data_IF_633152170203
#
_entry.id   IF_633152170203
#
_cell.length_a   1.000
_cell.length_b   1.000
_cell.length_c   1.000
_cell.angle_alpha   90.00
_cell.angle_beta   90.00
_cell.angle_gamma   90.00
#
_symmetry.space_group_name_H-M   'P 1'
#
loop_
_entity.id
_entity.type
_entity.pdbx_description
1 polymer ?
#
# COMPACT_ATOMS: atom_id res chain seq x y z
N UNK A 1 -15.10 -20.77 4.40
CA UNK A 1 -14.29 -20.63 2.84
C UNK A 1 -15.58 -21.23 2.39
N UNK A 2 -15.72 -21.00 1.22
CA UNK A 2 -16.57 -21.44 -0.21
C UNK A 2 -15.70 -22.51 -0.64
N UNK A 3 -16.37 -23.84 -0.52
CA UNK A 3 -16.00 -24.65 -1.47
C UNK A 3 -16.32 -24.81 -2.43
N UNK A 4 -14.61 -24.78 -3.73
CA UNK A 4 -14.99 -25.01 -5.13
C UNK A 4 -14.80 -26.40 -5.35
N UNK A 5 -15.66 -26.60 -6.96
CA UNK A 5 -15.81 -27.61 -7.39
C UNK A 5 -15.33 -27.83 -8.44
N UNK A 6 -14.93 -26.54 -9.17
CA UNK A 6 -14.26 -26.78 -10.58
C UNK A 6 -13.47 -25.25 -10.59
N UNK A 7 -12.70 -25.03 -11.37
CA UNK A 7 -11.69 -24.26 -11.32
C UNK A 7 -12.52 -22.54 -11.97
N UNK A 8 -13.73 -22.98 -12.24
CA UNK A 8 -14.59 -21.56 -12.36
C UNK A 8 -15.27 -20.81 -11.62
N UNK A 9 -15.04 -22.02 -10.54
CA UNK A 9 -15.52 -21.51 -8.55
C UNK A 9 -14.24 -21.09 -8.58
N UNK A 10 -13.30 -21.56 -8.44
CA UNK A 10 -11.77 -20.68 -7.98
C UNK A 10 -11.77 -19.31 -8.51
N UNK A 11 -12.06 -19.48 -10.02
CA UNK A 11 -11.27 -18.15 -10.63
C UNK A 11 -12.13 -16.84 -9.93
N UNK A 12 -13.67 -17.61 -10.32
CA UNK A 12 -14.63 -16.29 -9.38
C UNK A 12 -14.58 -16.21 -8.48
N UNK A 13 -14.15 -16.62 -7.18
CA UNK A 13 -13.64 -16.15 -5.85
C UNK A 13 -12.59 -15.74 -5.49
N UNK A 14 -11.43 -15.78 -6.68
CA UNK A 14 -10.18 -14.90 -6.81
C UNK A 14 -10.89 -13.48 -7.17
N UNK A 15 -11.50 -13.65 -8.29
CA UNK A 15 -11.98 -12.39 -8.71
C UNK A 15 -12.56 -11.66 -7.91
N UNK A 16 -13.50 -12.13 -6.85
CA UNK A 16 -14.22 -11.63 -5.99
C UNK A 16 -12.73 -11.30 -5.01
N UNK A 17 -11.98 -11.78 -3.96
CA UNK A 17 -10.95 -11.51 -3.87
C UNK A 17 -10.30 -10.30 -3.75
N UNK A 18 -9.93 -10.03 -5.49
CA UNK A 18 -9.05 -9.27 -6.09
C UNK A 18 -9.90 -7.80 -6.11
N UNK A 19 -11.10 -7.99 -6.17
CA UNK A 19 -12.13 -6.43 -6.19
C UNK A 19 -12.04 -6.21 -4.84
N UNK A 20 -12.05 -7.18 -3.91
CA UNK A 20 -11.83 -6.47 -2.37
C UNK A 20 -10.39 -5.94 -2.28
N UNK A 21 -9.72 -6.35 -2.56
CA UNK A 21 -8.21 -6.24 -2.64
C UNK A 21 -7.83 -4.47 -3.51
N UNK A 22 -8.47 -4.28 -4.39
CA UNK A 22 -8.21 -3.14 -5.11
C UNK A 22 -8.82 -2.24 -4.08
N UNK A 23 -10.25 -2.54 -3.65
CA UNK A 23 -10.81 -1.42 -2.96
C UNK A 23 -10.38 -1.03 -1.62
N UNK A 24 -9.40 -2.19 -0.99
CA UNK A 24 -8.76 -2.04 0.71
C UNK A 24 -7.53 -1.00 0.19
N UNK A 25 -7.08 -1.09 -1.03
CA UNK A 25 -5.58 -0.63 -1.46
C UNK A 25 -5.92 0.72 -1.90
N UNK A 26 -6.95 1.03 -2.66
CA UNK A 26 -7.43 2.61 -2.83
C UNK A 26 -7.49 3.20 -1.31
N UNK A 27 -8.56 2.53 -1.03
CA UNK A 27 -8.19 3.21 0.92
C UNK A 27 -7.16 3.26 1.37
N UNK A 28 -6.13 2.34 1.40
CA UNK A 28 -4.74 2.73 1.78
C UNK A 28 -4.18 3.94 1.44
N UNK A 29 -4.29 4.01 -0.20
CA UNK A 29 -3.24 5.31 -0.66
C UNK A 29 -4.24 6.56 -0.26
N UNK A 30 -5.24 6.79 0.11
CA UNK A 30 -6.41 7.79 0.74
C UNK A 30 -5.46 8.17 2.18
N UNK A 31 -5.25 7.34 2.90
CA UNK A 31 -4.61 7.62 3.87
C UNK A 31 -2.75 8.17 3.52
N UNK A 32 -1.98 6.99 2.85
CA UNK A 32 -0.92 7.94 2.51
C UNK A 32 -0.40 9.52 1.88
N UNK A 33 -1.55 9.49 1.47
CA UNK A 33 -2.05 10.77 0.41
C UNK A 33 -1.98 11.80 1.54
N UNK A 34 -2.89 11.69 2.65
CA UNK A 34 -3.15 12.20 3.96
C UNK A 34 -1.54 12.53 4.63
N UNK A 35 -1.15 11.41 4.88
CA UNK A 35 0.14 11.74 5.49
C UNK A 35 1.37 12.31 4.76
N UNK A 36 1.62 12.31 3.46
CA UNK A 36 1.75 13.07 2.52
C UNK A 36 1.82 14.71 2.90
N UNK A 37 0.27 15.11 2.72
CA UNK A 37 0.15 16.37 3.14
C UNK A 37 0.16 16.99 4.24
N UNK A 38 -0.10 15.46 5.52
CA UNK A 38 0.44 16.14 6.93
C UNK A 38 2.31 16.31 6.89
N UNK A 39 2.55 15.61 6.56
CA UNK A 39 4.69 16.06 6.92
C UNK A 39 4.69 16.93 5.72
N UNK A 40 4.07 17.74 4.72
CA UNK A 40 4.83 19.14 3.74
C UNK A 40 6.11 19.06 3.04
N UNK A 41 6.87 17.66 3.74
CA UNK A 41 8.29 17.91 3.27
C UNK A 41 8.76 16.69 2.62
N UNK A 42 8.79 16.52 1.15
CA UNK A 42 9.70 15.70 0.73
C UNK A 42 10.54 14.23 0.52
N UNK A 43 11.64 15.35 2.20
CA UNK A 43 12.39 13.75 2.42
C UNK A 43 12.17 13.39 3.51
N UNK A 44 10.85 13.28 4.20
CA UNK A 44 10.27 12.43 5.48
C UNK A 44 9.11 12.11 4.64
N UNK A 45 9.36 11.34 3.30
CA UNK A 45 8.35 10.27 2.69
C UNK A 45 8.80 9.46 2.75
N UNK A 46 9.98 8.92 2.93
CA UNK A 46 10.48 7.69 3.24
C UNK A 46 11.30 7.49 4.51
N UNK A 47 10.74 6.46 5.28
CA UNK A 47 11.17 6.09 6.93
C UNK A 47 11.48 4.55 6.98
N UNK A 48 12.64 4.63 6.83
CA UNK A 48 13.10 2.85 7.22
C UNK A 48 12.80 2.49 8.08
N UNK A 49 12.55 2.92 9.24
CA UNK A 49 12.23 2.62 10.55
C UNK A 49 10.25 2.17 10.39
N UNK A 50 9.87 3.21 10.00
CA UNK A 50 8.57 2.74 9.79
C UNK A 50 8.39 1.48 8.45
N UNK A 51 9.13 1.46 7.34
CA UNK A 51 8.59 0.46 6.47
C UNK A 51 8.81 -1.01 7.44
N UNK A 52 9.95 -0.95 8.03
CA UNK A 52 10.37 -2.44 7.95
C UNK A 52 8.80 -2.70 9.65
N UNK A 53 8.73 -1.50 10.47
CA UNK A 53 7.61 -2.12 11.23
C UNK A 53 6.40 -2.71 10.49
N UNK A 54 6.08 -1.82 9.72
CA UNK A 54 4.81 -2.51 8.65
C UNK A 54 5.29 -3.78 7.90
N UNK A 55 6.29 -4.05 7.55
CA UNK A 55 6.65 -5.24 7.28
C UNK A 55 6.30 -6.21 8.33
N UNK A 56 6.95 -5.94 10.07
CA UNK A 56 7.18 -6.67 10.28
C UNK A 56 5.50 -7.00 10.73
N UNK A 57 4.73 -6.11 10.92
CA UNK A 57 3.46 -6.30 11.39
C UNK A 57 2.28 -7.43 9.99
N UNK A 58 3.07 -6.96 9.17
CA UNK A 58 2.57 -7.88 8.00
C UNK A 58 2.74 -9.26 8.22
N UNK A 59 3.99 -9.62 8.50
CA UNK A 59 4.29 -10.84 8.51
C UNK A 59 3.82 -11.70 9.73
N UNK A 60 3.52 -10.93 10.68
CA UNK A 60 2.94 -11.42 11.86
C UNK A 60 1.66 -11.79 11.77
N UNK A 61 1.02 -10.93 11.48
CA UNK A 61 -0.31 -11.18 10.60
C UNK A 61 -0.66 -12.42 9.70
N UNK A 62 0.67 -12.88 8.49
CA UNK A 62 0.54 -13.89 7.44
C UNK A 62 0.65 -15.00 8.10
N UNK A 63 1.56 -14.97 9.08
CA UNK A 63 1.87 -16.24 9.99
C UNK A 63 0.43 -16.79 10.74
N UNK A 64 -0.52 -15.85 11.03
CA UNK A 64 -1.73 -15.90 11.65
C UNK A 64 -2.47 -16.60 10.92
N UNK A 65 -3.07 -16.09 9.53
CA UNK A 65 -3.59 -16.20 8.76
C UNK A 65 -3.33 -16.98 7.76
N UNK A 66 -2.25 -17.88 7.72
CA UNK A 66 -1.81 -18.83 6.91
C UNK A 66 -1.17 -18.83 5.28
N UNK A 67 -1.10 -16.90 5.31
CA UNK A 67 -0.20 -16.51 3.95
C UNK A 67 1.67 -16.78 4.18
N UNK A 68 2.13 -17.54 3.38
CA UNK A 68 3.59 -17.46 3.14
C UNK A 68 4.14 -16.70 3.46
N UNK A 69 5.53 -16.32 4.20
CA UNK A 69 5.59 -14.98 4.45
C UNK A 69 6.74 -14.63 3.00
N UNK A 70 7.07 -15.95 2.41
CA UNK A 70 8.22 -15.80 0.85
C UNK A 70 6.85 -15.10 -0.10
N UNK A 71 5.58 -14.87 0.12
CA UNK A 71 4.83 -14.25 -0.61
C UNK A 71 4.66 -12.88 -0.15
N UNK A 72 4.36 -12.63 1.37
CA UNK A 72 4.30 -11.36 2.16
C UNK A 72 5.10 -10.48 2.10
N UNK A 73 5.96 -10.95 2.41
CA UNK A 73 7.50 -9.95 2.37
C UNK A 73 7.63 -8.75 1.12
N UNK A 74 7.86 -9.81 -0.13
CA UNK A 74 8.21 -8.90 -1.49
C UNK A 74 6.87 -8.27 -1.87
N UNK A 75 5.52 -8.65 -1.57
CA UNK A 75 4.67 -7.62 -1.93
C UNK A 75 4.49 -6.60 -1.27
N UNK A 76 4.41 -6.78 0.08
CA UNK A 76 4.33 -5.39 0.86
C UNK A 76 5.70 -4.73 0.56
N UNK A 77 6.82 -5.03 0.67
CA UNK A 77 7.40 -4.11 0.24
C UNK A 77 7.42 -3.08 -1.06
N UNK A 78 7.28 -3.95 -2.34
CA UNK A 78 6.25 -3.10 -3.17
C UNK A 78 5.31 -2.52 -3.30
N UNK A 79 4.74 -2.99 -2.78
CA UNK A 79 3.49 -1.99 -2.63
C UNK A 79 3.82 -0.66 -1.60
N UNK A 80 4.33 -1.08 -0.79
CA UNK A 80 5.09 0.16 0.05
C UNK A 80 5.95 1.25 -0.85
N UNK A 81 6.91 1.01 -1.82
CA UNK A 81 7.81 1.28 -2.61
C UNK A 81 6.98 2.31 -3.59
N UNK A 82 5.43 1.55 -4.68
CA UNK A 82 4.75 2.12 -4.94
C UNK A 82 3.86 2.98 -4.68
N UNK A 83 3.62 3.45 -3.31
CA UNK A 83 2.88 3.90 -2.31
C UNK A 83 4.24 5.44 -2.50
N UNK A 84 5.56 5.19 -2.26
CA UNK A 84 6.28 6.38 -2.19
C UNK A 84 6.44 7.08 -3.70
N UNK A 85 6.40 6.35 -4.45
CA UNK A 85 6.45 6.70 -5.88
C UNK A 85 4.94 7.73 -6.07
N UNK A 86 4.02 6.97 -5.82
CA UNK A 86 2.80 7.94 -6.08
C UNK A 86 2.97 9.15 -5.62
N UNK A 87 3.42 9.07 -4.36
CA UNK A 87 3.47 10.46 -3.26
C UNK A 87 4.36 11.28 -4.12
N UNK A 88 5.71 11.05 -4.36
CA UNK A 88 6.12 12.07 -5.05
C UNK A 88 5.61 12.76 -6.57
N UNK A 89 5.30 11.50 -7.23
CA UNK A 89 4.53 12.52 -8.48
C UNK A 89 3.10 13.35 -7.93
N UNK A 90 2.28 12.89 -7.39
CA UNK A 90 1.48 13.88 -6.13
C UNK A 90 2.00 15.30 -5.99
N UNK A 91 3.83 15.28 -5.21
CA UNK A 91 4.04 16.33 -4.85
C UNK A 91 4.85 17.01 -5.87
N UNK A 92 5.47 16.51 -6.73
CA UNK A 92 5.61 17.13 -8.50
C UNK A 92 4.58 17.97 -9.03
N UNK A 93 3.54 17.43 -8.85
CA UNK A 93 2.60 17.80 -9.64
C UNK A 93 1.24 18.95 -9.25
N UNK A 94 2.18 19.40 -7.82
CA UNK A 94 1.67 20.54 -7.17
C UNK A 94 2.21 22.11 -7.33
N UNK A 95 1.84 23.24 -8.27
CA UNK A 95 2.24 23.99 -7.97
C UNK A 95 3.33 24.66 -6.89
N UNK A 96 4.23 24.78 -6.99
CA UNK A 96 5.08 25.07 -5.81
C UNK A 96 4.59 26.50 -5.81
N UNK A 97 3.71 26.35 -4.34
CA UNK A 97 3.66 27.88 -3.69
C UNK A 97 4.70 28.83 -4.24
N UNK A 98 4.27 29.97 -4.92
CA UNK A 98 4.98 31.11 -5.08
C UNK A 98 5.15 31.84 -4.05
N UNK A 99 6.16 31.93 -3.10
CA UNK A 99 6.39 32.81 -2.15
C UNK A 99 6.17 33.98 -2.51
N UNK A 100 5.28 34.50 -1.99
CA UNK A 100 5.22 35.97 -2.25
C UNK A 100 6.21 37.06 -1.02
N UNK A 101 7.24 36.91 -1.40
CA UNK A 101 8.39 37.84 -0.47
C UNK A 101 7.93 39.14 -0.98
N UNK A 102 7.87 39.98 -0.43
CA UNK A 102 8.19 41.65 -0.60
C UNK A 102 9.10 42.21 -0.56
#
# INVERSE_FOLDING_TARGET
MVKCNTMADVRREIDRIDRALVKLLAERQTYIEQAGAIKGERTKVRDEARIEEVVQKVLAEADREGLSRAIADPLWRLLIEKSIEHEYEIFDAKPRATGTGD
#
